data_IF_304621983868
#
_entry.id   IF_304621983868
#
_cell.length_a   1.000
_cell.length_b   1.000
_cell.length_c   1.000
_cell.angle_alpha   90.00
_cell.angle_beta   90.00
_cell.angle_gamma   90.00
#
_symmetry.space_group_name_H-M   'P 1'
#
loop_
_entity.id
_entity.type
_entity.pdbx_description
1 polymer ?
#
# COMPACT_ATOMS: atom_id res chain seq x y z
N UNK A 1 -12.63 22.15 -4.72
CA UNK A 1 -12.01 21.55 -2.90
C UNK A 1 -13.16 21.23 -2.12
N UNK A 2 -14.16 21.93 -1.76
CA UNK A 2 -15.33 21.36 -1.19
C UNK A 2 -16.57 20.66 -1.78
N UNK A 3 -16.41 19.94 -2.77
CA UNK A 3 -17.03 19.34 -3.53
C UNK A 3 -15.99 17.63 -3.31
N UNK A 4 -14.90 18.08 -3.65
CA UNK A 4 -14.21 17.04 -3.65
C UNK A 4 -14.00 16.06 -2.26
N UNK A 5 -14.29 17.10 -1.20
CA UNK A 5 -13.78 16.63 0.68
C UNK A 5 -15.45 15.54 0.57
N UNK A 6 -16.49 16.58 -0.39
CA UNK A 6 -17.63 15.72 0.10
C UNK A 6 -17.50 14.31 -0.71
N UNK A 7 -17.31 14.40 -1.33
CA UNK A 7 -16.84 12.98 -2.40
C UNK A 7 -16.16 11.58 -1.61
N UNK A 8 -15.30 12.07 -1.24
CA UNK A 8 -14.38 11.48 -0.08
C UNK A 8 -15.12 10.51 0.71
N UNK A 9 -15.54 11.76 1.32
CA UNK A 9 -16.07 11.05 2.69
C UNK A 9 -17.57 10.50 2.71
N UNK A 10 -18.48 10.57 1.03
CA UNK A 10 -19.19 9.84 0.57
C UNK A 10 -18.58 8.31 0.54
N UNK A 11 -16.96 8.15 -0.58
CA UNK A 11 -17.06 7.12 -1.02
C UNK A 11 -16.44 6.07 0.56
N UNK A 12 -15.91 7.12 1.95
CA UNK A 12 -15.48 6.62 2.86
C UNK A 12 -17.28 5.71 3.82
N UNK A 13 -17.73 6.72 3.88
CA UNK A 13 -19.27 6.27 4.19
C UNK A 13 -19.90 4.74 3.58
N UNK A 14 -19.92 5.11 2.18
CA UNK A 14 -20.32 3.63 1.11
C UNK A 14 -19.61 2.82 1.19
N UNK A 15 -18.07 2.61 1.73
CA UNK A 15 -17.32 1.44 2.07
C UNK A 15 -17.61 1.19 3.47
N UNK A 16 -17.48 1.68 4.32
CA UNK A 16 -17.94 1.28 5.81
C UNK A 16 -19.62 0.35 5.88
N UNK A 17 -20.00 0.94 4.85
CA UNK A 17 -21.59 0.03 4.84
C UNK A 17 -21.39 -0.40 4.14
N UNK A 18 -20.67 -1.27 3.25
CA UNK A 18 -20.51 -2.26 1.97
C UNK A 18 -21.31 -2.24 1.04
N UNK A 19 -21.15 -1.03 0.64
CA UNK A 19 -22.14 -0.51 -0.59
C UNK A 19 -20.94 -0.39 -1.88
N UNK A 20 -19.92 -1.25 -1.91
CA UNK A 20 -18.87 -1.30 -2.54
C UNK A 20 -18.53 -0.83 -4.15
N UNK A 21 -20.37 -0.94 -4.92
CA UNK A 21 -20.08 -0.66 -6.59
C UNK A 21 -19.83 0.88 -6.46
N UNK A 22 -21.20 1.64 -5.08
CA UNK A 22 -21.31 2.48 -5.28
C UNK A 22 -19.98 3.36 -4.76
N UNK A 23 -19.32 2.79 -3.91
CA UNK A 23 -17.99 3.04 -3.37
C UNK A 23 -16.66 3.68 -4.44
N UNK A 24 -17.09 2.15 -5.42
CA UNK A 24 -16.04 2.43 -6.18
C UNK A 24 -16.52 3.34 -7.55
N UNK A 25 -17.70 3.66 -7.86
CA UNK A 25 -18.15 4.44 -8.94
C UNK A 25 -17.67 6.21 -8.55
N UNK A 26 -18.06 6.43 -7.34
CA UNK A 26 -17.64 7.82 -6.43
C UNK A 26 -15.37 7.71 -6.77
N UNK A 27 -14.93 6.84 -6.33
CA UNK A 27 -13.45 6.69 -6.51
C UNK A 27 -13.37 6.85 -7.96
N UNK A 28 -13.80 6.61 -8.81
CA UNK A 28 -13.14 6.52 -10.31
C UNK A 28 -13.59 8.01 -10.96
N UNK A 29 -14.30 8.71 -10.48
CA UNK A 29 -14.89 10.01 -10.18
C UNK A 29 -13.66 10.73 -10.21
N UNK A 30 -13.52 10.67 -9.15
CA UNK A 30 -12.35 11.20 -8.34
C UNK A 30 -10.67 10.92 -8.52
N UNK A 31 -10.49 9.92 -9.69
CA UNK A 31 -9.62 9.48 -10.70
C UNK A 31 -9.90 10.52 -11.66
N UNK A 32 -11.12 10.29 -12.33
CA UNK A 32 -11.84 11.17 -13.14
C UNK A 32 -11.24 12.39 -13.54
N UNK A 33 -11.15 12.85 -12.45
CA UNK A 33 -10.78 14.78 -12.07
C UNK A 33 -9.59 14.89 -11.82
N UNK A 34 -8.88 14.16 -10.77
CA UNK A 34 -7.32 14.04 -10.75
C UNK A 34 -6.40 12.63 -10.49
N UNK A 35 -6.16 12.40 -11.84
CA UNK A 35 -5.37 10.95 -12.18
C UNK A 35 -4.05 10.59 -11.34
N UNK A 36 -3.87 12.15 -10.76
CA UNK A 36 -2.22 11.80 -9.63
C UNK A 36 -2.68 11.90 -8.51
N UNK A 37 -4.12 11.26 -7.99
CA UNK A 37 -5.01 11.30 -6.51
C UNK A 37 -4.10 9.95 -5.84
N UNK A 38 -3.37 9.97 -4.97
CA UNK A 38 -2.99 8.48 -4.28
C UNK A 38 -4.21 8.25 -3.40
N UNK A 39 -4.78 9.29 -2.42
CA UNK A 39 -5.62 8.56 -1.72
C UNK A 39 -6.84 7.81 -2.47
N UNK A 40 -7.46 8.62 -3.55
CA UNK A 40 -8.21 7.80 -4.48
C UNK A 40 -7.81 6.90 -4.69
N UNK A 41 -6.01 6.43 -5.05
CA UNK A 41 -6.33 5.02 -5.35
C UNK A 41 -6.00 4.28 -4.30
N UNK A 42 -5.59 4.53 -3.34
CA UNK A 42 -6.00 3.77 -1.66
C UNK A 42 -6.87 3.69 -1.38
N UNK A 43 -8.50 4.52 -1.43
CA UNK A 43 -9.51 3.83 -0.90
C UNK A 43 -10.36 3.12 -2.01
N UNK A 44 -9.63 2.72 -3.50
CA UNK A 44 -10.14 1.94 -4.28
C UNK A 44 -9.44 0.32 -3.87
N UNK A 45 -8.62 0.50 -3.92
CA UNK A 45 -7.57 -0.59 -3.60
C UNK A 45 -8.09 -1.08 -2.22
N UNK A 46 -8.38 -0.25 -1.18
CA UNK A 46 -9.01 -0.93 -0.19
C UNK A 46 -10.58 -1.41 -0.08
N UNK A 47 -11.40 -0.87 -0.82
CA UNK A 47 -12.63 -1.72 -1.45
C UNK A 47 -12.41 -2.89 -1.98
N UNK A 48 -11.58 -2.76 -3.23
CA UNK A 48 -11.55 -4.00 -3.94
C UNK A 48 -10.80 -4.92 -2.69
N UNK A 49 -10.26 -5.31 -2.01
CA UNK A 49 -9.53 -5.63 -0.75
C UNK A 49 -10.90 -6.62 0.08
N UNK A 50 -11.66 -5.36 0.33
CA UNK A 50 -12.80 -5.56 1.22
C UNK A 50 -14.05 -7.01 0.10
N UNK A 51 -14.32 -6.42 -1.27
CA UNK A 51 -14.50 -7.45 -1.97
C UNK A 51 -14.11 -8.82 -1.99
N UNK A 52 -12.34 -8.96 -1.44
CA UNK A 52 -11.87 -10.31 -2.00
C UNK A 52 -11.13 -10.35 -2.75
N UNK A 53 -11.28 -9.16 -3.49
CA UNK A 53 -10.17 -9.14 -4.95
C UNK A 53 -9.03 -8.63 -5.03
N UNK A 54 -7.74 -9.70 -4.45
CA UNK A 54 -6.87 -8.99 -4.12
C UNK A 54 -5.62 -8.73 -4.71
N UNK A 55 -6.04 -8.87 -5.79
CA UNK A 55 -5.29 -8.60 -7.30
C UNK A 55 -5.30 -7.20 -7.78
N UNK A 56 -6.75 -7.15 -7.98
CA UNK A 56 -7.33 -5.59 -8.23
C UNK A 56 -6.47 -4.75 -6.75
N UNK A 57 -6.97 -4.76 -5.81
CA UNK A 57 -6.29 -4.44 -4.41
C UNK A 57 -4.82 -4.21 -4.86
N UNK A 58 -4.47 -4.92 -5.04
CA UNK A 58 -2.90 -4.91 -4.87
C UNK A 58 -2.43 -3.77 -5.99
N UNK A 59 -3.09 -4.26 -7.27
CA UNK A 59 -2.65 -3.18 -8.62
C UNK A 59 -3.15 -2.00 -7.84
N UNK A 60 -4.09 -1.61 -7.58
CA UNK A 60 -4.62 0.14 -7.10
C UNK A 60 -3.65 0.57 -5.65
N UNK A 61 -3.34 0.08 -5.04
CA UNK A 61 -2.09 0.41 -4.03
C UNK A 61 -0.38 0.15 -4.41
N UNK A 62 -0.32 -0.71 -5.51
CA UNK A 62 0.70 -0.72 -6.11
C UNK A 62 0.47 1.06 -7.02
N UNK A 63 -0.58 1.31 -7.77
CA UNK A 63 -0.52 2.39 -8.13
C UNK A 63 -0.55 3.64 -7.54
N UNK A 64 -1.37 3.64 -5.85
CA UNK A 64 -0.70 4.67 -4.74
C UNK A 64 0.46 4.88 -4.60
N UNK A 65 0.95 4.11 -4.27
CA UNK A 65 2.79 4.24 -3.60
C UNK A 65 3.55 4.40 -4.62
N UNK A 66 2.95 4.43 -6.24
CA UNK A 66 3.75 4.80 -7.12
C UNK A 66 3.56 6.50 -7.25
N UNK A 67 2.21 7.36 -7.36
CA UNK A 67 1.75 8.09 -7.38
C UNK A 67 2.13 8.75 -6.24
N UNK A 68 2.67 8.62 -5.02
CA UNK A 68 3.29 9.13 -3.56
C UNK A 68 4.44 8.84 -3.84
N UNK A 69 5.28 8.35 -4.32
CA UNK A 69 6.83 8.84 -4.42
C UNK A 69 7.25 10.16 -5.71
N UNK A 70 5.90 9.92 -6.64
CA UNK A 70 6.70 11.00 -7.87
C UNK A 70 6.16 11.83 -7.20
N UNK A 71 4.70 12.31 -6.26
CA UNK A 71 4.93 13.58 -5.51
C UNK A 71 5.87 13.71 -4.83
N UNK A 72 6.35 12.94 -4.13
CA UNK A 72 7.35 13.40 -2.79
C UNK A 72 8.57 13.49 -3.78
N UNK A 73 8.88 12.96 -4.94
CA UNK A 73 10.12 13.46 -5.69
C UNK A 73 9.98 14.80 -6.17
N UNK A 74 8.40 15.34 -7.25
CA UNK A 74 8.40 16.74 -7.51
C UNK A 74 8.74 17.56 -6.19
N UNK A 75 7.76 17.35 -5.31
CA UNK A 75 8.06 18.26 -3.96
C UNK A 75 9.73 18.41 -3.56
N UNK A 76 10.63 17.41 -3.82
CA UNK A 76 11.74 17.56 -3.15
C UNK A 76 12.65 17.95 -4.39
N UNK A 77 12.62 18.72 -4.98
CA UNK A 77 13.26 19.22 -5.96
C UNK A 77 13.42 20.64 -5.23
N UNK A 78 13.14 20.92 -3.91
CA UNK A 78 13.49 22.22 -3.10
C UNK A 78 14.11 22.05 -2.18
N UNK A 79 14.65 20.89 -1.07
CA UNK A 79 14.54 20.80 0.67
C UNK A 79 15.93 19.50 0.41
N UNK A 80 16.80 19.92 0.91
CA UNK A 80 18.11 19.31 1.72
C UNK A 80 17.59 19.26 3.15
N UNK A 81 16.80 19.83 4.01
CA UNK A 81 16.92 19.61 5.35
C UNK A 81 16.10 18.42 5.98
N UNK A 82 15.06 17.52 4.98
CA UNK A 82 14.35 16.53 5.58
C UNK A 82 15.14 15.28 5.83
N UNK A 83 16.51 15.30 4.97
CA UNK A 83 17.54 13.93 5.69
C UNK A 83 17.57 13.77 6.83
N UNK A 84 17.43 15.07 7.97
CA UNK A 84 18.15 14.69 9.43
C UNK A 84 17.24 13.89 10.06
N UNK A 85 15.79 14.43 9.96
CA UNK A 85 14.93 13.76 10.82
C UNK A 85 14.90 12.05 11.14
N UNK A 86 14.68 11.95 9.50
CA UNK A 86 14.70 10.56 8.78
C UNK A 86 15.39 9.95 9.34
N UNK A 87 16.90 10.34 9.65
CA UNK A 87 17.98 9.83 10.25
C UNK A 87 17.60 8.93 11.80
N UNK A 88 17.24 9.99 12.56
CA UNK A 88 16.84 9.91 14.22
C UNK A 88 15.76 8.41 14.08
N UNK A 89 14.93 8.58 13.42
CA UNK A 89 13.73 7.71 13.65
C UNK A 89 14.04 6.11 12.73
N UNK A 90 15.19 6.33 11.93
CA UNK A 90 15.29 5.40 11.80
C UNK A 90 16.64 4.45 12.27
N UNK A 91 17.08 5.22 13.13
CA UNK A 91 18.27 4.52 14.24
C UNK A 91 17.43 3.82 15.32
N UNK A 92 16.20 4.14 15.87
CA UNK A 92 15.28 3.54 17.03
C UNK A 92 14.63 2.32 16.26
N UNK A 93 14.52 2.29 14.83
CA UNK A 93 13.97 1.02 14.19
C UNK A 93 15.00 -0.76 14.17
N UNK A 94 14.47 -1.47 14.74
CA UNK A 94 15.29 -2.95 15.12
C UNK A 94 15.46 -3.62 14.31
N UNK A 95 14.57 -3.23 12.91
CA UNK A 95 14.44 -4.15 12.09
C UNK A 95 16.27 -4.67 11.10
N UNK A 96 16.36 -6.14 10.99
CA UNK A 96 17.26 -6.57 10.22
C UNK A 96 17.42 -6.37 8.37
N UNK A 97 16.46 -6.40 8.01
CA UNK A 97 15.91 -5.74 6.80
C UNK A 97 16.60 -4.67 6.24
N UNK A 98 16.96 -3.09 7.26
CA UNK A 98 17.46 -2.54 6.85
C UNK A 98 18.64 -1.97 6.86
N UNK A 99 19.04 -3.28 6.73
CA UNK A 99 20.52 -3.17 6.74
C UNK A 99 21.33 -3.58 5.23
N UNK A 100 20.92 -4.29 4.25
CA UNK A 100 20.76 -4.85 3.36
C UNK A 100 20.57 -4.38 1.98
N UNK A 101 19.59 -3.57 2.17
CA UNK A 101 18.71 -3.12 1.20
C UNK A 101 19.45 -1.79 0.32
N UNK A 102 19.68 -0.63 -0.38
CA UNK A 102 20.30 0.05 -0.20
C UNK A 102 19.95 1.40 0.23
N UNK A 103 20.50 2.25 1.21
CA UNK A 103 20.36 2.66 1.96
C UNK A 103 19.01 3.98 1.93
N UNK A 104 18.80 4.23 0.42
CA UNK A 104 18.48 5.92 0.64
C UNK A 104 17.04 5.83 -0.32
N UNK A 105 16.94 4.61 -0.85
CA UNK A 105 15.22 4.73 -1.56
C UNK A 105 14.30 3.55 -0.43
N UNK A 106 14.83 2.53 -0.27
CA UNK A 106 14.11 1.72 1.11
C UNK A 106 13.48 2.58 2.12
N UNK A 107 14.31 3.39 2.66
CA UNK A 107 14.36 4.29 4.01
C UNK A 107 13.42 5.58 3.71
N UNK A 108 12.90 5.83 2.50
CA UNK A 108 11.80 6.80 1.87
C UNK A 108 10.97 5.89 1.92
N UNK A 109 11.17 4.88 1.13
CA UNK A 109 9.49 4.46 1.06
C UNK A 109 8.60 3.89 2.61
N UNK A 110 9.61 3.24 3.64
CA UNK A 110 9.06 2.67 4.56
C UNK A 110 8.50 3.89 5.24
N UNK A 111 8.91 5.46 5.41
CA UNK A 111 8.94 6.60 6.83
C UNK A 111 7.53 7.04 6.32
N UNK A 112 7.42 7.45 4.57
CA UNK A 112 6.39 7.92 4.04
C UNK A 112 4.95 6.88 4.11
N UNK A 113 5.31 5.84 3.47
CA UNK A 113 4.21 5.26 2.85
C UNK A 113 3.96 3.54 3.43
N UNK A 114 3.97 3.67 4.60
CA UNK A 114 4.27 2.16 5.82
C UNK A 114 2.63 1.93 5.76
N UNK A 115 1.59 2.60 5.82
CA UNK A 115 0.47 1.87 5.68
C UNK A 115 0.13 1.71 4.05
N UNK A 116 0.48 2.12 3.14
CA UNK A 116 0.54 1.60 1.55
C UNK A 116 1.18 0.53 1.61
N UNK A 117 2.15 0.29 2.22
CA UNK A 117 3.34 -1.13 2.26
C UNK A 117 2.39 -2.42 2.56
N UNK A 118 1.94 -1.85 4.38
CA UNK A 118 0.93 -2.61 4.76
C UNK A 118 -0.05 -3.38 3.79
N UNK A 119 -0.56 -2.70 3.04
CA UNK A 119 -1.76 -3.14 2.49
C UNK A 119 -1.47 -3.75 1.27
N UNK A 120 -0.20 -3.48 0.66
CA UNK A 120 0.54 -4.55 -0.51
C UNK A 120 0.53 -5.90 0.23
N UNK A 121 1.08 -5.80 1.36
CA UNK A 121 1.59 -6.92 2.06
C UNK A 121 0.32 -7.89 2.49
N UNK A 122 -1.17 -7.18 2.82
CA UNK A 122 -1.88 -8.03 3.08
C UNK A 122 -2.72 -8.21 1.66
N UNK A 123 -2.42 -7.57 0.40
CA UNK A 123 -2.91 -8.47 -1.01
C UNK A 123 -2.24 -9.04 -1.05
N UNK A 124 -0.77 -9.48 -1.06
CA UNK A 124 -0.11 -10.42 -1.40
C UNK A 124 -0.16 -11.70 -0.45
N UNK A 125 0.05 -11.59 0.39
CA UNK A 125 0.34 -12.53 1.55
C UNK A 125 -2.04 -13.29 1.86
N UNK A 126 -2.33 -12.92 1.98
CA UNK A 126 -3.76 -12.79 2.46
C UNK A 126 -4.81 -14.26 1.05
N UNK A 127 -4.40 -14.08 0.07
CA UNK A 127 -5.08 -14.92 -1.17
C UNK A 127 -4.02 -16.18 -0.88
N UNK A 128 -2.97 -16.36 -0.23
CA UNK A 128 -2.02 -17.42 -0.17
C UNK A 128 -2.57 -18.19 0.91
N UNK A 129 -2.40 -17.32 2.20
CA UNK A 129 -3.24 -18.01 3.44
C UNK A 129 -4.53 -18.52 3.11
N UNK A 130 -4.71 -19.42 3.78
CA UNK A 130 -5.94 -20.44 4.01
C UNK A 130 -6.32 -19.65 4.65
N UNK A 131 -7.63 -18.57 4.63
CA UNK A 131 -7.71 -17.23 5.29
C UNK A 131 -8.85 -16.47 5.58
N UNK A 132 -10.20 -17.52 5.47
CA UNK A 132 -10.96 -17.21 6.41
C UNK A 132 -11.07 -17.13 7.88
N UNK A 133 -10.18 -17.55 8.21
CA UNK A 133 -10.02 -17.99 9.60
C UNK A 133 -9.14 -17.12 10.80
N UNK A 134 -8.12 -16.62 9.78
CA UNK A 134 -6.36 -15.75 11.18
C UNK A 134 -7.24 -14.60 11.71
N UNK A 135 -7.01 -14.56 13.27
CA UNK A 135 -7.46 -13.78 13.65
C UNK A 135 -7.19 -12.03 13.07
N UNK A 136 -5.86 -12.24 12.45
CA UNK A 136 -5.08 -10.94 11.84
C UNK A 136 -5.95 -10.70 10.71
N UNK A 137 -6.18 -11.36 10.10
CA UNK A 137 -7.07 -10.79 8.42
C UNK A 137 -8.36 -10.33 8.89
N UNK A 138 -9.22 -10.81 9.64
CA UNK A 138 -10.29 -10.37 10.44
C UNK A 138 -9.57 -8.87 10.75
N UNK A 139 -9.04 -8.72 11.59
CA UNK A 139 -9.17 -7.64 12.78
C UNK A 139 -8.25 -6.69 11.60
N UNK A 140 -7.36 -7.23 10.58
CA UNK A 140 -7.18 -6.00 9.28
C UNK A 140 -8.95 -5.59 8.23
N UNK A 141 -9.33 -6.32 7.86
CA UNK A 141 -10.63 -6.31 7.42
C UNK A 141 -11.37 -5.01 7.92
N UNK A 142 -11.60 -5.37 9.53
CA UNK A 142 -12.05 -4.42 10.56
C UNK A 142 -11.66 -2.64 10.28
N UNK A 143 -10.36 -2.75 10.83
CA UNK A 143 -9.69 -2.21 10.24
C UNK A 143 -9.67 -0.86 8.38
N UNK A 144 -9.90 -1.65 7.64
CA UNK A 144 -10.03 -0.76 6.51
C UNK A 144 -11.42 -0.48 6.48
N UNK A 145 -12.13 -1.67 7.22
CA UNK A 145 -14.04 -0.99 6.98
C UNK A 145 -14.41 0.24 7.80
N UNK A 146 -13.22 0.42 8.68
CA UNK A 146 -13.05 1.79 9.77
C UNK A 146 -14.29 1.41 11.05
N UNK A 147 -14.22 0.08 11.11
CA UNK A 147 -15.21 -0.58 12.14
C UNK A 147 -13.90 -0.27 13.49
N UNK A 148 -14.16 0.92 14.49
CA UNK A 148 -13.14 1.06 15.98
C UNK A 148 -12.80 -0.17 16.71
N UNK A 149 -12.10 -0.95 15.97
CA UNK A 149 -11.35 -2.39 16.81
C UNK A 149 -10.15 -1.70 17.22
N UNK A 150 -10.24 -2.25 18.44
CA UNK A 150 -8.49 -2.27 19.27
C UNK A 150 -7.53 -3.29 18.80
N UNK A 151 -6.61 -3.06 17.90
CA UNK A 151 -5.50 -3.77 17.23
C UNK A 151 -4.93 -4.82 18.50
N UNK A 152 -4.49 -5.75 18.25
CA UNK A 152 -3.90 -6.98 19.02
C UNK A 152 -2.86 -6.71 18.96
N UNK A 153 -1.76 -7.03 19.48
CA UNK A 153 -0.54 -6.96 19.87
C UNK A 153 -0.14 -7.97 18.91
N UNK A 154 -0.77 -9.31 18.99
CA UNK A 154 -0.52 -10.52 17.83
C UNK A 154 -0.57 -9.57 16.45
N UNK A 155 -1.70 -8.74 16.31
CA UNK A 155 -1.49 -8.57 14.59
C UNK A 155 -0.82 -7.08 14.79
N UNK A 156 -0.64 -6.66 16.06
CA UNK A 156 0.59 -5.28 15.47
C UNK A 156 1.50 -5.81 15.66
N UNK A 157 2.64 -7.33 15.99
CA UNK A 157 3.69 -7.82 15.44
C UNK A 157 4.11 -8.09 14.47
N UNK A 158 2.66 -8.94 13.89
CA UNK A 158 2.43 -9.34 12.13
C UNK A 158 2.97 -8.50 10.84
N UNK A 159 2.39 -7.30 11.38
CA UNK A 159 2.35 -5.92 11.00
C UNK A 159 3.54 -5.25 10.60
N UNK A 160 4.29 -5.46 11.46
CA UNK A 160 5.65 -4.79 11.36
C UNK A 160 6.30 -6.11 11.13
N UNK A 161 6.45 -6.79 11.49
CA UNK A 161 7.61 -8.35 11.11
C UNK A 161 7.11 -9.17 10.24
N UNK A 162 5.85 -9.06 9.51
CA UNK A 162 5.70 -9.67 8.03
C UNK A 162 5.16 -8.49 7.53
N UNK A 163 3.64 -8.02 7.05
CA UNK A 163 3.50 -7.65 6.00
C UNK A 163 3.95 -6.29 5.94
N UNK A 164 4.55 -5.41 6.37
CA UNK A 164 5.29 -4.00 6.24
C UNK A 164 6.92 -4.80 5.55
N UNK A 165 7.41 -5.27 5.60
CA UNK A 165 8.87 -5.93 5.43
C UNK A 165 8.44 -6.48 3.54
N UNK A 166 7.38 -7.44 3.45
CA UNK A 166 6.68 -7.96 2.37
C UNK A 166 6.38 -6.95 1.57
N UNK A 167 5.56 -6.11 1.99
CA UNK A 167 5.46 -4.89 0.68
C UNK A 167 6.03 -3.86 0.76
N UNK A 168 7.05 -4.03 1.49
CA UNK A 168 8.34 -2.93 0.94
C UNK A 168 9.55 -4.47 -0.09
N UNK A 169 9.93 -5.11 0.40
CA UNK A 169 10.37 -5.90 -0.49
C UNK A 169 9.85 -6.19 -1.96
N UNK A 170 7.99 -6.46 -1.99
CA UNK A 170 7.48 -6.93 -3.59
C UNK A 170 8.07 -5.55 -3.91
N UNK A 171 7.15 -4.07 -3.63
CA UNK A 171 7.20 -3.00 -4.07
C UNK A 171 8.62 -2.15 -4.75
N UNK A 172 9.98 -2.82 -4.23
CA UNK A 172 11.12 -2.74 -4.82
C UNK A 172 11.52 -3.52 -6.05
N UNK A 173 11.12 -4.73 -6.01
CA UNK A 173 11.29 -5.56 -7.15
C UNK A 173 9.90 -4.58 -8.59
N UNK A 174 8.80 -4.27 -8.28
CA UNK A 174 8.48 -4.26 -9.07
C UNK A 174 7.91 -2.46 -9.53
N UNK A 175 8.54 -1.53 -8.67
CA UNK A 175 7.97 -0.20 -8.99
C UNK A 175 9.34 0.13 -9.91
N UNK A 176 8.98 0.44 -11.11
CA UNK A 176 9.98 1.62 -12.05
C UNK A 176 9.76 2.80 -11.87
N UNK A 177 11.06 3.44 -10.74
CA UNK A 177 10.82 4.69 -10.65
C UNK A 177 10.97 5.76 -11.95
N UNK A 178 10.97 5.35 -12.95
CA UNK A 178 11.28 6.23 -14.49
C UNK A 178 9.81 6.32 -15.00
N UNK A 179 8.78 5.19 -14.49
CA UNK A 179 7.61 5.69 -15.02
C UNK A 179 7.15 7.18 -14.95
N UNK A 180 6.13 7.53 -16.42
CA UNK A 180 5.74 9.11 -15.59
C UNK A 180 4.26 8.50 -15.15
N UNK A 181 3.68 10.06 -14.50
CA UNK A 181 2.15 9.49 -13.99
C UNK A 181 1.60 8.80 -14.45
N UNK A 182 1.13 8.99 -15.90
CA UNK A 182 0.07 8.45 -16.87
C UNK A 182 0.71 7.13 -17.60
N UNK A 183 1.97 6.54 -17.16
CA UNK A 183 2.56 5.33 -17.46
C UNK A 183 2.05 4.61 -16.01
N UNK A 184 2.29 4.99 -15.02
CA UNK A 184 2.20 4.58 -13.26
C UNK A 184 0.56 3.90 -13.29
N UNK A 185 -0.71 5.04 -13.83
CA UNK A 185 -1.88 5.08 -13.89
C UNK A 185 -2.20 3.93 -14.70
N UNK A 186 -1.21 3.37 -15.11
CA UNK A 186 -1.98 2.15 -16.23
C UNK A 186 -0.97 0.84 -16.50
N UNK A 187 0.14 1.48 -16.21
CA UNK A 187 1.16 -0.36 -16.64
C UNK A 187 0.97 -1.33 -15.44
N UNK A 188 0.54 -1.15 -14.32
CA UNK A 188 0.23 -1.65 -13.16
C UNK A 188 -1.00 -2.95 -13.33
N UNK A 189 -1.76 -2.16 -14.14
CA UNK A 189 -3.22 -2.87 -14.88
C UNK A 189 -2.88 -3.67 -16.01
N UNK A 190 -1.68 -3.33 -16.89
CA UNK A 190 -1.14 -4.01 -18.29
C UNK A 190 -0.46 -5.53 -17.51
N UNK A 191 0.40 -5.07 -16.68
CA UNK A 191 1.16 -6.34 -16.02
C UNK A 191 0.62 -7.57 -15.61
N UNK A 192 1.33 -8.49 -16.00
CA UNK A 192 0.52 -10.12 -16.24
C UNK A 192 0.33 -10.38 -14.93
N UNK A 193 -0.98 -10.94 -14.59
CA UNK A 193 -0.70 -11.77 -12.62
C UNK A 193 0.52 -12.68 -12.56
N UNK A 194 1.08 -13.66 -13.70
CA UNK A 194 1.79 -14.58 -13.44
C UNK A 194 3.28 -13.94 -13.19
N UNK A 195 3.51 -12.87 -13.72
CA UNK A 195 4.60 -12.07 -13.50
C UNK A 195 5.09 -11.26 -12.05
N UNK A 196 3.28 -11.00 -11.51
CA UNK A 196 3.34 -10.41 -10.21
C UNK A 196 3.76 -11.52 -9.33
N UNK A 197 3.00 -12.53 -9.96
CA UNK A 197 2.83 -14.05 -8.68
C UNK A 197 4.37 -14.58 -8.70
N UNK A 198 5.04 -14.23 -9.82
CA UNK A 198 6.65 -15.23 -9.86
C UNK A 198 7.35 -14.38 -8.12
N UNK A 199 7.10 -13.08 -8.61
CA UNK A 199 7.59 -11.74 -7.97
C UNK A 199 7.46 -12.14 -6.53
N UNK A 200 6.50 -12.24 -6.51
CA UNK A 200 6.25 -12.86 -4.74
C UNK A 200 6.38 -13.79 -4.19
N UNK A 201 6.41 -14.51 -4.86
CA UNK A 201 6.91 -16.39 -4.19
C UNK A 201 8.84 -15.84 -4.31
N UNK A 202 9.55 -15.35 -5.01
CA UNK A 202 10.71 -14.90 -4.96
C UNK A 202 11.17 -14.03 -3.80
N UNK A 203 9.81 -12.86 -3.56
CA UNK A 203 10.46 -12.02 -2.51
C UNK A 203 9.81 -12.80 -1.33
N UNK A 204 8.78 -14.09 -0.97
CA UNK A 204 8.66 -14.54 0.38
C UNK A 204 9.91 -15.43 0.73
N UNK A 205 10.50 -15.92 -0.47
CA UNK A 205 11.76 -16.89 -0.16
C UNK A 205 12.84 -15.70 0.60
N UNK A 206 13.12 -14.61 -0.05
CA UNK A 206 13.75 -13.67 0.66
C UNK A 206 13.85 -13.57 1.61
N UNK A 207 12.09 -13.12 2.20
CA UNK A 207 11.75 -12.80 3.72
C UNK A 207 12.16 -14.07 4.69
N UNK A 208 12.33 -15.44 3.96
CA UNK A 208 12.33 -16.60 4.80
C UNK A 208 13.58 -16.75 4.96
N UNK A 209 14.66 -16.25 4.43
CA UNK A 209 16.15 -16.53 4.04
C UNK A 209 16.36 -15.37 5.68
N UNK A 210 15.71 -14.12 5.84
CA UNK A 210 15.96 -13.06 6.64
C UNK A 210 15.33 -12.93 8.28
N UNK A 211 14.23 -14.03 7.98
CA UNK A 211 13.46 -14.02 9.52
C UNK A 211 14.43 -15.71 10.18
#
# INVERSE_FOLDING_TARGET
>A
MQERNETLENVKKLKSEGMYAEALVLGGQMLSEDLYDPEAYSLIGKIYYLMDDLDASLRYFLTSLHMELLHAKRERGESATYLKESNEILSASKFLLVKHLEKNDLRRLMLLFGHTLIHIGHSLADGSIDSLRTVEIKEYREIIAGIGTETSDKYGKMEQEFYLPLGLIFSLAVLDGKLTIKEAATEYFKKDVNELSEIYSETLAILKKIS
#
